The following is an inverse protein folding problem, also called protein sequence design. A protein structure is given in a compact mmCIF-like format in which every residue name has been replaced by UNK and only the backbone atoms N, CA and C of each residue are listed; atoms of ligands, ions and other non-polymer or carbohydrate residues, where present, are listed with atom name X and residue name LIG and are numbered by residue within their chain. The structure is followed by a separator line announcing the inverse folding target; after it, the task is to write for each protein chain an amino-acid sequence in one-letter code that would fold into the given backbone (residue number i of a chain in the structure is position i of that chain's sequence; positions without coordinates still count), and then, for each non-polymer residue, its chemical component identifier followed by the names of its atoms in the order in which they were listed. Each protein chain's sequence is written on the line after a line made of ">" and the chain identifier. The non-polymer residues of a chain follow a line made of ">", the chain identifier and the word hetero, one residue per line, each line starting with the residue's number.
data_IF_366152634286
#
_entry.id   IF_366152634286
#
_cell.length_a   1.000
_cell.length_b   1.000
_cell.length_c   1.000
_cell.angle_alpha   90.00
_cell.angle_beta   90.00
_cell.angle_gamma   90.00
#
_symmetry.space_group_name_H-M   'P 1'
#
loop_
_entity.id
_entity.type
_entity.pdbx_description
1 polymer ?
#
# COMPACT_ATOMS: atom_id res chain seq x y z
N UNK A 1 -1.50 9.39 20.80
CA UNK A 1 -2.73 8.51 20.55
C UNK A 1 -4.02 8.95 20.21
N UNK A 2 -3.99 9.81 19.52
CA UNK A 2 -5.25 10.43 18.26
C UNK A 2 -5.10 9.76 17.21
N UNK A 3 -3.70 9.55 16.77
CA UNK A 3 -3.92 9.13 15.37
C UNK A 3 -3.80 7.79 15.32
N UNK A 4 -3.76 7.05 15.82
CA UNK A 4 -4.22 5.76 15.97
C UNK A 4 -5.71 5.31 15.97
N UNK A 5 -6.21 6.00 16.89
CA UNK A 5 -7.67 5.94 16.62
C UNK A 5 -8.45 6.07 15.32
N UNK A 6 -7.53 7.24 14.51
CA UNK A 6 -8.35 7.73 13.58
C UNK A 6 -8.36 6.61 12.17
N UNK A 7 -6.68 6.01 12.19
CA UNK A 7 -6.61 4.81 11.61
C UNK A 7 -7.31 3.91 11.17
N UNK A 8 -7.78 3.22 12.95
CA UNK A 8 -8.76 2.58 13.13
C UNK A 8 -10.57 2.78 12.57
N UNK A 9 -10.77 4.16 12.49
CA UNK A 9 -11.89 4.33 11.89
C UNK A 9 -12.06 4.44 11.06
N UNK A 10 -10.94 5.02 10.24
CA UNK A 10 -11.32 4.73 8.67
C UNK A 10 -10.96 3.08 7.75
N UNK A 11 -10.24 2.29 8.43
CA UNK A 11 -10.29 0.72 8.51
C UNK A 11 -11.50 0.44 8.29
N UNK A 12 -12.39 0.82 9.69
CA UNK A 12 -13.88 0.20 9.75
C UNK A 12 -14.63 0.91 8.76
N UNK A 13 -14.37 2.14 7.74
CA UNK A 13 -15.61 2.95 7.31
C UNK A 13 -14.55 1.93 5.70
N UNK A 14 -13.59 1.66 5.58
CA UNK A 14 -13.06 0.61 4.24
C UNK A 14 -13.59 -0.50 4.44
N UNK A 15 -13.88 -1.26 5.41
CA UNK A 15 -14.61 -2.64 4.98
C UNK A 15 -15.90 -2.21 5.11
N UNK A 16 -16.81 -1.99 5.91
CA UNK A 16 -17.55 -0.98 5.10
C UNK A 16 -18.18 -0.90 3.79
N UNK A 17 -17.32 -0.49 3.03
CA UNK A 17 -17.41 -0.27 1.84
C UNK A 17 -16.94 -1.49 1.03
N UNK A 18 -16.56 -2.83 1.18
CA UNK A 18 -16.76 -4.06 0.93
C UNK A 18 -17.78 -4.78 0.54
N UNK A 19 -18.91 -4.22 1.14
CA UNK A 19 -20.22 -4.79 1.53
C UNK A 19 -21.18 -3.93 0.47
N UNK A 20 -20.96 -2.95 -0.02
CA UNK A 20 -21.30 -1.95 -0.66
C UNK A 20 -21.43 -2.87 -1.77
N UNK A 21 -22.32 -3.35 -2.64
CA UNK A 21 -22.35 -4.19 -3.82
C UNK A 21 -22.73 -3.20 -5.06
N UNK A 22 -21.67 -1.73 -5.01
CA UNK A 22 -21.30 -1.02 -5.93
C UNK A 22 -20.84 -1.42 -6.61
N UNK A 23 -20.81 -2.55 -7.54
CA UNK A 23 -20.88 -2.67 -9.02
C UNK A 23 -19.33 -3.32 -9.05
N UNK A 24 -18.96 -3.74 -9.78
CA UNK A 24 -17.94 -4.48 -10.30
C UNK A 24 -16.48 -3.52 -10.84
N UNK A 25 -17.40 -2.55 -11.18
CA UNK A 25 -16.43 -1.12 -11.70
C UNK A 25 -15.52 -0.89 -10.88
N UNK A 26 -15.88 -0.37 -9.59
CA UNK A 26 -15.15 0.68 -8.69
C UNK A 26 -14.06 -0.20 -7.93
N UNK A 27 -14.46 -2.01 -7.62
CA UNK A 27 -14.31 -2.39 -6.61
C UNK A 27 -13.46 -2.03 -6.07
N UNK A 28 -14.26 -1.41 -5.14
CA UNK A 28 -13.60 -1.10 -3.65
C UNK A 28 -12.72 -2.07 -2.46
N UNK A 29 -13.85 -3.37 -2.55
CA UNK A 29 -12.59 -4.50 -2.02
C UNK A 29 -11.06 -5.13 -1.75
N UNK A 30 -10.75 -4.29 -3.32
CA UNK A 30 -9.35 -4.30 -3.71
C UNK A 30 -8.21 -3.50 -2.71
N UNK A 31 -8.97 -1.96 -2.12
CA UNK A 31 -8.20 -1.29 -1.63
C UNK A 31 -7.31 -2.59 -0.58
N UNK A 32 -7.35 -3.67 0.14
CA UNK A 32 -6.87 -4.17 1.03
C UNK A 32 -5.97 -5.17 0.32
N UNK A 33 -6.29 -5.64 -0.72
CA UNK A 33 -5.37 -7.02 -1.20
C UNK A 33 -5.06 -6.61 -2.49
N UNK A 34 -4.61 -5.36 -3.16
CA UNK A 34 -3.93 -5.04 -3.75
C UNK A 34 -3.04 -4.19 -3.16
N UNK A 35 -1.45 -4.29 -3.54
CA UNK A 35 -0.14 -3.98 -2.99
C UNK A 35 -0.15 -2.21 -3.00
N UNK A 36 -0.94 -1.68 -4.09
CA UNK A 36 -0.63 0.13 -4.55
C UNK A 36 -1.42 0.99 -3.08
N UNK A 37 -2.08 0.17 -2.38
CA UNK A 37 -2.68 1.64 -0.92
C UNK A 37 -1.67 1.03 0.24
N UNK A 38 -0.77 -0.07 -0.05
CA UNK A 38 0.15 -0.56 0.98
C UNK A 38 1.63 0.35 0.70
N UNK A 39 1.53 0.13 -0.45
CA UNK A 39 2.67 1.32 -1.20
C UNK A 39 2.63 3.06 -0.64
N UNK A 40 1.53 3.06 -0.99
CA UNK A 40 1.12 4.59 -0.56
C UNK A 40 1.29 5.32 0.68
N UNK A 41 0.65 4.44 1.59
CA UNK A 41 0.79 4.33 3.04
C UNK A 41 1.84 4.21 3.67
N UNK A 42 2.64 3.31 3.36
CA UNK A 42 3.96 3.01 3.87
C UNK A 42 4.98 4.28 3.45
N UNK A 43 4.74 4.41 2.12
CA UNK A 43 5.43 5.89 1.64
C UNK A 43 5.40 7.27 2.37
N UNK A 44 4.21 7.14 2.83
CA UNK A 44 3.74 8.66 3.43
C UNK A 44 4.14 8.15 5.39
N UNK A 45 4.35 7.02 5.57
CA UNK A 45 4.68 6.85 7.10
C UNK A 45 6.45 6.93 7.00
N UNK A 46 6.65 6.83 5.65
CA UNK A 46 8.35 6.77 5.95
C UNK A 46 8.54 8.74 5.66
N UNK A 47 8.28 9.43 4.71
CA UNK A 47 7.70 10.29 4.34
C UNK A 47 7.89 11.54 6.14
N UNK A 48 6.92 10.64 6.81
CA UNK A 48 6.41 11.48 8.36
C UNK A 48 7.27 10.82 9.03
N UNK A 49 8.31 9.83 8.86
CA UNK A 49 8.71 9.72 10.53
C UNK A 49 10.47 10.06 10.39
N UNK A 50 10.73 10.45 11.89
CA UNK A 50 12.18 11.07 12.19
C UNK A 50 13.58 9.77 11.67
N UNK A 51 13.46 8.97 12.24
CA UNK A 51 14.42 7.86 11.97
C UNK A 51 14.04 6.65 11.37
N UNK A 52 14.57 6.03 11.05
CA UNK A 52 14.84 4.35 10.15
C UNK A 52 14.13 3.40 11.40
N UNK A 53 14.33 3.53 12.95
CA UNK A 53 13.59 3.00 13.61
C UNK A 53 12.07 3.39 13.78
N UNK A 54 12.15 4.61 14.10
CA UNK A 54 10.48 5.22 13.70
C UNK A 54 10.07 4.83 12.57
N UNK A 55 10.45 4.78 11.23
CA UNK A 55 9.89 3.93 10.20
C UNK A 55 9.43 3.12 9.75
N UNK A 56 10.45 1.70 10.40
CA UNK A 56 10.28 0.39 10.13
C UNK A 56 9.10 0.07 11.72
N UNK A 57 9.19 0.31 13.07
CA UNK A 57 8.04 0.28 13.99
C UNK A 57 6.81 0.65 13.67
N UNK A 58 6.67 1.90 13.23
CA UNK A 58 5.80 2.66 12.48
C UNK A 58 4.66 1.94 11.36
N UNK A 59 5.37 1.48 10.12
CA UNK A 59 4.87 0.65 9.29
C UNK A 59 4.50 -0.97 9.46
N UNK A 60 5.05 -1.50 10.92
CA UNK A 60 4.69 -2.34 10.90
C UNK A 60 3.68 -2.20 12.12
N UNK A 61 3.24 -1.57 12.81
CA UNK A 61 2.11 -1.25 14.04
C UNK A 61 1.06 -0.83 12.75
N UNK A 62 1.32 -0.13 11.94
CA UNK A 62 0.56 0.59 10.47
C UNK A 62 -0.16 -0.64 10.47
N UNK A 63 1.01 -1.26 9.50
CA UNK A 63 0.35 -2.56 8.44
C UNK A 63 -0.32 -3.76 9.34
N UNK A 64 0.23 -4.25 10.61
CA UNK A 64 -0.52 -5.14 11.78
C UNK A 64 -1.52 -4.66 12.20
N UNK A 65 -2.10 -3.21 12.75
CA UNK A 65 -2.78 -2.98 13.42
C UNK A 65 -3.92 -3.02 12.19
N UNK A 66 -4.29 -2.52 10.87
CA UNK A 66 -4.84 -2.70 9.30
C UNK A 66 -5.47 -4.05 9.69
N UNK A 67 -4.52 -4.80 9.53
CA UNK A 67 -4.86 -6.57 8.94
C UNK A 67 -5.66 -6.83 10.33
N UNK A 68 -5.24 -6.68 11.63
CA UNK A 68 -6.11 -7.07 13.61
C UNK A 68 -7.43 -6.38 13.12
N UNK A 69 -7.78 -5.30 12.59
CA UNK A 69 -8.95 -4.24 12.58
C UNK A 69 -9.80 -5.19 12.02
N UNK A 70 -9.23 -5.30 10.38
CA UNK A 70 -9.81 -5.92 9.40
C UNK A 70 -10.39 -7.17 9.72
N UNK A 71 -9.82 -8.23 10.02
CA UNK A 71 -10.02 -8.98 10.32
C UNK A 71 -11.44 -9.60 12.09
N UNK A 72 -10.55 -8.51 12.76
CA UNK A 72 -11.06 -8.39 13.62
C UNK A 72 -12.41 -7.81 13.89
N UNK A 73 -12.67 -7.07 12.84
CA UNK A 73 -14.17 -6.44 12.82
C UNK A 73 -14.64 -7.34 12.41
N UNK A 74 -14.71 -7.90 11.10
CA UNK A 74 -15.01 -9.17 10.64
C UNK A 74 -15.51 -10.17 10.95
N UNK A 75 -14.82 -10.78 12.66
CA UNK A 75 -15.33 -11.60 13.43
C UNK A 75 -16.62 -11.39 14.26
N UNK A 76 -16.28 -9.65 14.68
CA UNK A 76 -16.67 -9.70 15.68
C UNK A 76 -18.48 -8.99 14.93
N UNK A 77 -18.61 -8.37 13.69
CA UNK A 77 -19.62 -8.28 13.01
C UNK A 77 -20.26 -9.73 12.40
N UNK A 78 -19.75 -10.69 12.41
CA UNK A 78 -20.22 -12.24 12.05
C UNK A 78 -20.93 -12.68 13.15
N UNK A 79 -20.79 -12.57 14.65
CA UNK A 79 -21.43 -12.27 15.63
C UNK A 79 -22.67 -11.95 15.78
N UNK A 80 -23.10 -11.01 15.51
CA UNK A 80 -24.46 -10.14 15.08
C UNK A 80 -25.18 -10.30 13.99
N UNK A 81 -24.58 -10.48 12.78
CA UNK A 81 -25.16 -9.78 11.38
C UNK A 81 -24.62 -11.18 10.46
N UNK A 82 -25.89 -12.24 9.96
CA UNK A 82 -25.60 -13.04 9.43
C UNK A 82 -24.89 -13.24 8.25
N UNK A 83 -24.81 -11.65 7.04
CA UNK A 83 -24.01 -11.36 6.20
C UNK A 83 -22.56 -11.93 6.38
N UNK A 84 -22.10 -11.79 7.41
CA UNK A 84 -20.43 -11.54 7.76
C UNK A 84 -19.94 -12.63 8.40
N UNK A 85 -21.05 -14.18 8.18
CA UNK A 85 -21.18 -15.13 9.17
C UNK A 85 -20.17 -16.21 8.47
N UNK A 86 -18.87 -15.50 7.49
CA UNK A 86 -18.23 -16.34 6.51
C UNK A 86 -16.70 -16.63 8.38
N UNK A 87 -16.71 -16.54 8.87
CA UNK A 87 -15.71 -16.94 10.41
C UNK A 87 -14.49 -15.68 10.18
N UNK A 88 -13.74 -15.89 11.15
CA UNK A 88 -12.33 -15.46 11.31
C UNK A 88 -11.68 -16.12 10.25
N UNK A 89 -11.33 -15.86 8.93
CA UNK A 89 -10.18 -16.19 8.01
C UNK A 89 -8.75 -16.43 8.86
N UNK A 90 -8.44 -17.12 9.80
CA UNK A 90 -7.00 -17.49 10.46
C UNK A 90 -6.04 -17.37 8.98
N UNK A 91 -5.86 -18.41 8.21
CA UNK A 91 -4.85 -18.41 7.27
C UNK A 91 -4.37 -17.01 6.08
N UNK A 92 -5.76 -16.21 5.86
CA UNK A 92 -5.26 -14.56 5.43
C UNK A 92 -4.77 -13.75 6.38
N UNK A 93 -5.21 -14.02 8.07
CA UNK A 93 -4.78 -13.11 8.93
C UNK A 93 -3.58 -13.38 9.15
N UNK A 94 -2.88 -14.08 9.35
CA UNK A 94 -1.50 -15.34 9.31
C UNK A 94 -0.40 -14.33 7.94
N UNK A 95 -1.11 -14.32 6.86
CA UNK A 95 -0.45 -14.14 5.69
C UNK A 95 -0.40 -12.55 5.89
N UNK A 96 -1.02 -12.06 6.15
CA UNK A 96 -1.27 -10.43 6.08
C UNK A 96 -0.10 -9.69 7.16
N UNK A 97 -0.62 -10.31 8.20
CA UNK A 97 0.04 -10.29 9.47
C UNK A 97 1.81 -10.50 9.19
N UNK A 98 2.60 -11.50 8.72
CA UNK A 98 3.35 -11.74 7.81
C UNK A 98 4.35 -10.85 6.93
N UNK A 99 3.22 -10.49 6.30
CA UNK A 99 3.72 -9.44 5.36
C UNK A 99 3.89 -8.04 5.85
N UNK A 100 3.44 -7.72 6.94
CA UNK A 100 3.50 -6.50 7.72
C UNK A 100 5.16 -6.46 8.08
N UNK A 101 6.03 -7.30 8.09
CA UNK A 101 7.18 -7.31 8.56
C UNK A 101 8.65 -7.14 7.31
N UNK A 102 8.03 -7.83 6.32
CA UNK A 102 9.09 -6.98 4.76
C UNK A 102 8.63 -5.57 5.05
N UNK A 103 7.21 -5.21 4.94
CA UNK A 103 6.95 -3.76 4.79
C UNK A 103 7.71 -2.97 5.93
N UNK A 104 7.27 -3.41 7.06
CA UNK A 104 8.47 -3.22 8.19
C UNK A 104 9.71 -2.81 7.67
N UNK A 105 10.60 -3.93 7.29
CA UNK A 105 11.86 -3.69 6.50
C UNK A 105 12.08 -2.83 5.83
N UNK A 106 10.90 -2.64 4.32
CA UNK A 106 11.45 -1.85 3.42
C UNK A 106 10.75 -0.84 3.85
N UNK A 107 10.04 -0.31 5.08
CA UNK A 107 10.29 0.96 5.20
C UNK A 107 11.34 1.45 5.92
N UNK A 108 11.93 0.50 6.99
CA UNK A 108 13.42 1.25 7.37
C UNK A 108 14.67 1.39 6.30
N UNK A 109 14.68 0.64 5.33
CA UNK A 109 16.06 1.06 4.70
C UNK A 109 15.55 2.28 3.31
N UNK A 110 14.13 2.24 3.00
CA UNK A 110 13.47 3.43 2.62
C UNK A 110 13.49 4.65 3.39
N UNK A 111 13.62 4.51 4.52
CA UNK A 111 14.10 6.30 4.82
C UNK A 111 15.52 6.51 4.79
N UNK A 112 16.55 5.37 4.17
CA UNK A 112 18.24 5.85 3.91
C UNK A 112 18.10 7.06 2.62
N UNK A 113 16.54 7.57 2.18
CA UNK A 113 16.66 8.04 1.13
C UNK A 113 16.60 9.62 1.52
N UNK A 114 16.71 9.84 3.09
CA UNK A 114 17.38 11.47 3.36
C UNK A 114 18.33 11.46 3.52
N UNK A 115 19.79 10.56 3.36
CA UNK A 115 20.74 10.72 3.11
C UNK A 115 21.49 11.41 1.64
N UNK A 116 22.09 12.07 1.85
CA UNK A 116 22.55 12.78 0.42
C UNK A 116 23.78 11.53 -0.18
N UNK A 117 23.12 10.68 -0.38
CA UNK A 117 23.93 9.89 -1.81
C UNK A 117 23.20 9.45 -2.49
N UNK A 118 24.16 8.57 -3.96
CA UNK A 118 23.65 8.49 -5.06
C UNK A 118 22.24 7.27 -4.72
N UNK A 119 22.54 6.76 -3.50
CA UNK A 119 21.44 5.74 -3.80
C UNK A 119 20.20 6.23 -3.21
N UNK A 120 20.45 7.25 -2.43
CA UNK A 120 18.96 7.78 -1.82
C UNK A 120 18.00 8.13 -3.70
N UNK A 121 18.82 8.81 -4.67
CA UNK A 121 17.93 8.52 -5.80
C UNK A 121 17.27 7.26 -6.51
N UNK A 122 18.14 6.47 -5.92
CA UNK A 122 17.58 5.01 -6.22
C UNK A 122 15.88 4.72 -5.26
N UNK A 123 16.61 5.02 -3.98
CA UNK A 123 15.27 4.50 -2.91
C UNK A 123 14.45 5.35 -3.18
N UNK A 124 14.38 6.53 -3.90
CA UNK A 124 12.71 7.24 -3.80
C UNK A 124 12.12 7.02 -5.04
N UNK A 125 13.25 6.17 -6.01
CA UNK A 125 12.59 5.77 -7.55
C UNK A 125 11.31 4.43 -6.79
N UNK A 126 12.03 3.41 -5.94
CA UNK A 126 11.76 2.49 -5.83
C UNK A 126 9.63 2.39 -5.40
N UNK A 127 8.79 3.17 -4.49
CA UNK A 127 7.68 3.20 -4.54
C UNK A 127 6.86 3.45 -5.83
N UNK A 128 7.45 4.92 -6.13
CA UNK A 128 6.84 5.14 -7.72
C UNK A 128 7.09 4.07 -8.72
N UNK A 129 8.26 3.30 -8.67
CA UNK A 129 8.37 2.16 -9.92
C UNK A 129 7.09 1.02 -9.37
N UNK A 130 6.91 0.78 -8.33
CA UNK A 130 6.61 -0.10 -7.63
C UNK A 130 4.62 0.20 -8.04
N UNK A 131 4.61 1.36 -7.53
CA UNK A 131 2.54 2.11 -8.39
C UNK A 131 3.18 2.13 -9.45
N UNK A 132 4.03 2.36 -10.43
CA UNK A 132 3.85 2.27 -11.80
C UNK A 132 3.45 0.97 -12.79
N UNK A 133 4.17 -0.05 -12.17
CA UNK A 133 4.16 -1.13 -12.02
C UNK A 133 2.88 -2.01 -11.64
N UNK A 134 2.08 -1.62 -10.80
CA UNK A 134 0.28 -1.99 -10.05
C UNK A 134 -0.28 -1.45 -11.55
N UNK A 135 0.07 -0.20 -11.89
CA UNK A 135 -0.63 0.47 -12.57
C UNK A 135 -0.93 0.03 -14.08
N UNK A 136 0.44 -0.53 -14.48
CA UNK A 136 0.15 -1.21 -15.41
C UNK A 136 -0.68 -2.66 -15.65
N UNK A 137 -0.05 -2.98 -14.57
CA UNK A 137 -1.21 -4.52 -14.38
C UNK A 137 -2.20 -4.33 -13.96
N UNK A 138 -2.71 -3.45 -13.47
CA UNK A 138 -3.91 -3.20 -12.82
C UNK A 138 -5.20 -2.26 -14.35
N UNK A 139 -4.09 -1.76 -15.44
CA UNK A 139 -4.95 -1.02 -16.26
C UNK A 139 -5.14 -2.43 -17.34
N UNK A 140 -4.15 -3.54 -17.74
CA UNK A 140 -4.65 -5.01 -18.24
C UNK A 140 -5.76 -5.49 -17.99
N UNK A 141 -5.68 -6.14 -16.48
CA UNK A 141 -6.80 -6.40 -15.85
C UNK A 141 -8.21 -5.86 -16.14
N UNK A 142 -8.38 -4.42 -16.23
CA UNK A 142 -9.22 -3.48 -16.24
C UNK A 142 -9.97 -3.55 -17.47
N UNK A 143 -8.98 -3.55 -18.77
CA UNK A 143 -9.58 -3.94 -19.80
C UNK A 143 -10.44 -5.06 -20.04
N UNK A 144 -9.72 -5.79 -19.60
CA UNK A 144 -10.46 -7.65 -19.47
C UNK A 144 -11.59 -7.50 -19.01
N UNK A 145 -12.02 -7.05 -17.22
CA UNK A 145 -12.89 -7.57 -16.83
C UNK A 145 -13.47 -6.16 -16.14
N UNK A 146 -13.57 -4.76 -16.76
CA UNK A 146 -14.03 -3.65 -16.56
C UNK A 146 -14.05 -3.42 -14.55
N UNK A 147 -13.20 -3.93 -14.03
CA UNK A 147 -13.19 -3.92 -12.16
C UNK A 147 -12.26 -3.49 -11.83
N UNK A 148 -12.10 -2.62 -10.73
CA UNK A 148 -10.90 -2.02 -10.15
C UNK A 148 -10.56 -0.71 -10.48
N UNK A 149 -11.53 0.31 -10.79
CA UNK A 149 -11.26 1.35 -11.42
C UNK A 149 -10.85 2.24 -10.20
N UNK A 150 -11.02 2.21 -8.96
CA UNK A 150 -11.00 2.80 -8.00
C UNK A 150 -9.47 2.64 -7.39
N UNK A 151 -8.74 1.74 -7.71
CA UNK A 151 -7.62 1.55 -7.54
C UNK A 151 -6.42 1.82 -8.66
N UNK A 152 -6.83 1.81 -9.99
CA UNK A 152 -6.46 2.23 -10.78
C UNK A 152 -6.22 3.54 -10.57
N UNK A 153 -6.97 4.61 -10.29
CA UNK A 153 -7.24 5.66 -10.18
C UNK A 153 -6.21 5.80 -8.91
N UNK A 154 -6.49 5.30 -8.20
CA UNK A 154 -5.54 5.68 -6.64
C UNK A 154 -3.68 5.60 -7.41
N UNK A 155 -3.57 4.39 -7.93
CA UNK A 155 -2.34 4.42 -8.21
C UNK A 155 -1.76 5.26 -9.04
N UNK A 156 -2.30 5.23 -10.18
CA UNK A 156 -2.04 6.54 -11.23
C UNK A 156 -1.74 7.74 -10.25
N UNK A 157 -2.65 8.70 -9.29
CA UNK A 157 -2.45 9.35 -8.49
C UNK A 157 -1.52 9.45 -7.64
N UNK A 158 -1.11 8.37 -6.76
CA UNK A 158 0.00 8.00 -6.01
C UNK A 158 1.04 8.35 -6.44
N UNK A 159 1.45 7.40 -8.17
CA UNK A 159 2.70 7.46 -8.54
C UNK A 159 2.80 8.86 -9.33
N UNK A 160 1.95 9.65 -9.63
CA UNK A 160 2.15 11.15 -9.87
C UNK A 160 2.46 12.15 -9.20
N UNK A 161 2.00 11.76 -8.15
CA UNK A 161 2.23 12.67 -6.50
C UNK A 161 3.85 12.54 -5.85
N UNK A 162 4.15 11.10 -5.94
CA UNK A 162 5.30 10.50 -5.41
C UNK A 162 6.14 11.63 -6.25
N UNK A 163 6.14 11.10 -7.68
CA UNK A 163 6.62 11.35 -9.09
C UNK A 163 7.42 13.18 -8.60
N UNK A 164 6.16 13.55 -8.74
CA UNK A 164 6.82 15.34 -8.93
C UNK A 164 7.18 15.66 -7.72
N UNK A 165 6.64 14.73 -6.20
CA UNK A 165 7.43 15.48 -4.59
C UNK A 165 9.06 14.77 -4.69
N UNK A 166 9.14 13.47 -4.53
CA UNK A 166 10.66 13.22 -4.87
C UNK A 166 11.55 13.54 -6.29
N UNK A 167 10.67 13.80 -7.26
CA UNK A 167 11.92 14.43 -8.44
C UNK A 167 12.09 15.96 -8.01
N UNK A 168 11.29 16.70 -7.17
CA UNK A 168 12.17 18.16 -6.56
C UNK A 168 13.04 17.76 -5.49
N UNK A 169 13.04 16.19 -4.50
CA UNK A 169 14.24 16.04 -3.55
C UNK A 169 15.40 15.60 -3.65
N UNK A 170 15.69 14.57 -4.85
CA UNK A 170 16.34 14.05 -5.49
C UNK A 170 17.30 14.93 -6.49
N UNK A 171 18.39 15.02 -5.86
CA UNK A 171 19.98 15.16 -6.19
C UNK A 171 20.21 15.01 -7.93
N UNK A 172 20.19 13.45 -8.07
CA UNK A 172 20.55 12.67 -9.59
C UNK A 172 18.95 12.46 -10.52
N UNK A 173 18.61 13.22 -10.70
CA UNK A 173 17.44 13.28 -11.98
C UNK A 173 17.57 12.39 -12.41
N UNK A 174 18.85 11.76 -13.20
CA UNK A 174 19.08 11.08 -14.39
C UNK A 174 19.01 9.31 -13.90
N UNK A 175 19.63 8.94 -12.70
CA UNK A 175 19.63 8.13 -11.30
C UNK A 175 18.05 7.89 -11.33
N UNK A 176 17.79 8.94 -10.52
CA UNK A 176 16.18 8.38 -10.39
C UNK A 176 15.01 8.44 -11.31
N UNK A 177 15.10 8.74 -12.36
CA UNK A 177 14.49 8.38 -13.82
C UNK A 177 14.82 7.23 -14.09
N UNK A 178 16.09 6.85 -13.92
CA UNK A 178 16.34 5.30 -14.66
C UNK A 178 15.70 4.11 -13.16
N UNK A 179 15.70 4.85 -12.37
CA UNK A 179 15.75 3.87 -10.68
C UNK A 179 14.27 3.51 -11.00
N UNK A 180 13.20 4.40 -11.62
CA UNK A 180 11.83 4.38 -11.60
C UNK A 180 11.41 2.95 -13.06
N UNK A 181 12.40 3.57 -14.11
CA UNK A 181 11.99 2.21 -15.30
C UNK A 181 12.70 0.66 -14.69
N UNK A 182 13.68 0.51 -14.06
CA UNK A 182 14.19 -0.39 -13.65
C UNK A 182 13.53 -0.92 -12.99
N UNK A 183 13.08 -0.01 -11.10
CA UNK A 183 12.17 -0.48 -10.75
C UNK A 183 10.66 -1.01 -10.78
N UNK A 184 10.22 -0.38 -11.85
CA UNK A 184 8.70 -0.56 -12.53
C UNK A 184 8.77 -2.17 -13.16
N UNK A 185 10.19 -2.21 -13.67
CA UNK A 185 10.28 -3.50 -14.65
C UNK A 185 9.97 -4.61 -13.54
N UNK A 186 11.21 -4.54 -12.37
CA UNK A 186 11.82 -5.34 -11.13
C UNK A 186 10.11 -5.81 -10.50
N UNK A 187 9.45 -5.03 -10.38
CA UNK A 187 8.07 -5.23 -9.53
C UNK A 187 7.06 -5.66 -10.73
N UNK A 188 6.68 -5.42 -11.75
CA UNK A 188 6.03 -5.99 -12.99
C UNK A 188 6.37 -7.49 -12.83
N UNK A 189 7.79 -8.17 -12.68
CA UNK A 189 7.96 -9.50 -12.93
C UNK A 189 7.77 -10.27 -11.82
N UNK A 190 7.68 -9.89 -10.38
CA UNK A 190 7.84 -10.27 -9.28
C UNK A 190 6.82 -10.42 -8.89
N UNK A 191 6.20 -9.67 -8.68
CA UNK A 191 4.29 -9.51 -8.18
C UNK A 191 3.68 -10.53 -8.91
N UNK A 192 3.17 -11.46 -8.33
CA UNK A 192 2.11 -12.43 -9.03
C UNK A 192 0.96 -11.24 -9.08
N UNK A 193 0.51 -10.40 -10.56
CA UNK A 193 -1.03 -9.99 -10.98
C UNK A 193 -1.90 -10.56 -11.28
#
# INVERSE_FOLDING_TARGET
>A
SRGLGDVYKRQCICRLLDYCSLDSLWGFSSIQTLLGFWIITNTIIVLLSTSNKCAGISSFLYMFGMTLSFYGLQAILGMFIPLFSGGFRKSLFILFALLSIPCAIAAFVLYYWNKDNVLSSLLYSLPVGALVAETIAISFYFLEHHTFLFQLLMDIIGAVVFSVLFFKKVKHRKLYIIGIVLSSLVFYFIFPW
#
